data_IF_172352826505
#
_entry.id   IF_172352826505
#
_cell.length_a   1.000
_cell.length_b   1.000
_cell.length_c   1.000
_cell.angle_alpha   90.00
_cell.angle_beta   90.00
_cell.angle_gamma   90.00
#
_symmetry.space_group_name_H-M   'P 1'
#
loop_
_entity.id
_entity.type
_entity.pdbx_description
1 polymer ?
#
# COMPACT_ATOMS: atom_id res chain seq x y z
N UNK A 1 -8.16 -24.64 9.37
CA UNK A 1 -8.58 -23.24 10.08
C UNK A 1 -9.04 -22.28 9.08
N UNK A 2 -8.35 -21.57 8.02
CA UNK A 2 -9.16 -20.33 7.43
C UNK A 2 -10.37 -21.38 6.78
N UNK A 3 -10.06 -22.18 6.23
CA UNK A 3 -11.22 -22.47 5.15
C UNK A 3 -12.32 -23.59 5.86
N UNK A 4 -11.82 -23.79 7.55
CA UNK A 4 -12.99 -24.05 8.45
C UNK A 4 -13.78 -22.95 9.13
N UNK A 5 -13.11 -21.98 9.21
CA UNK A 5 -13.12 -20.68 9.54
C UNK A 5 -14.48 -20.18 8.73
N UNK A 6 -14.22 -19.76 7.19
CA UNK A 6 -14.38 -18.87 6.52
C UNK A 6 -16.06 -19.06 6.10
N UNK A 7 -16.48 -20.33 5.96
CA UNK A 7 -17.78 -20.79 5.56
C UNK A 7 -18.82 -20.40 6.52
N UNK A 8 -18.67 -20.20 7.85
CA UNK A 8 -19.47 -19.42 8.91
C UNK A 8 -19.21 -17.84 9.38
N UNK A 9 -18.96 -17.35 8.43
CA UNK A 9 -18.08 -15.79 8.70
C UNK A 9 -19.41 -15.15 8.13
N UNK A 10 -19.91 -14.67 8.72
CA UNK A 10 -21.25 -13.32 8.05
C UNK A 10 -20.08 -11.89 7.37
N UNK A 11 -21.50 -11.35 6.49
CA UNK A 11 -20.53 -10.26 5.35
C UNK A 11 -20.15 -9.07 6.84
N UNK A 12 -19.10 -8.68 6.89
CA UNK A 12 -17.73 -7.55 7.70
C UNK A 12 -17.79 -8.14 8.92
N UNK A 13 -18.27 -9.43 8.93
CA UNK A 13 -17.77 -10.15 10.59
C UNK A 13 -16.33 -10.19 10.14
N UNK A 14 -15.57 -9.95 11.56
CA UNK A 14 -14.36 -10.67 11.67
C UNK A 14 -13.98 -11.80 12.54
N UNK A 15 -13.49 -12.83 12.16
CA UNK A 15 -12.48 -13.54 13.21
C UNK A 15 -11.10 -13.80 13.26
N UNK A 16 -10.74 -14.18 14.80
CA UNK A 16 -9.27 -14.68 14.74
C UNK A 16 -8.99 -15.86 14.97
N UNK A 17 -8.04 -16.17 14.44
CA UNK A 17 -7.55 -17.46 14.02
C UNK A 17 -5.94 -17.54 14.16
N UNK A 18 -5.45 -18.74 15.16
CA UNK A 18 -4.37 -18.99 16.03
C UNK A 18 -3.70 -20.49 15.56
N UNK A 19 -2.55 -19.92 14.76
CA UNK A 19 -1.75 -21.53 14.46
C UNK A 19 -0.27 -21.93 15.16
N UNK A 20 -0.26 -22.59 15.37
CA UNK A 20 1.05 -23.34 16.34
C UNK A 20 2.12 -23.06 15.38
N UNK A 21 1.84 -23.33 13.97
CA UNK A 21 3.01 -23.29 13.16
C UNK A 21 3.22 -21.71 12.48
N UNK A 22 2.23 -20.65 13.18
CA UNK A 22 2.74 -19.04 12.86
C UNK A 22 2.60 -18.22 14.02
N UNK A 23 4.34 -17.35 14.21
CA UNK A 23 4.10 -16.82 15.69
C UNK A 23 3.66 -15.49 15.50
N UNK A 24 2.54 -15.16 14.88
CA UNK A 24 1.36 -14.67 14.53
C UNK A 24 0.13 -14.76 14.31
N UNK A 25 -1.05 -13.70 14.98
CA UNK A 25 -2.61 -14.36 14.72
C UNK A 25 -3.03 -13.75 12.94
N UNK A 26 -4.13 -14.25 12.45
CA UNK A 26 -4.30 -14.20 11.18
C UNK A 26 -5.58 -13.66 11.71
N UNK A 27 -5.86 -13.02 11.03
CA UNK A 27 -7.64 -12.33 10.99
C UNK A 27 -8.11 -12.16 10.15
N UNK A 28 -8.96 -12.61 10.00
CA UNK A 28 -10.16 -13.21 9.08
C UNK A 28 -10.94 -12.25 8.50
N UNK A 29 -11.76 -11.51 7.97
CA UNK A 29 -12.57 -11.32 7.06
C UNK A 29 -13.48 -11.01 6.39
N UNK A 30 -14.67 -11.49 5.90
CA UNK A 30 -15.42 -11.30 4.67
C UNK A 30 -15.83 -10.24 4.88
N UNK A 31 -15.88 -9.62 2.93
CA UNK A 31 -16.17 -8.79 2.39
C UNK A 31 -16.76 -9.15 0.84
N UNK A 32 -18.50 -8.87 0.73
CA UNK A 32 -18.91 -9.41 -0.49
C UNK A 32 -18.44 -8.69 -1.28
N UNK A 33 -18.13 -7.54 -1.58
CA UNK A 33 -17.24 -6.85 -2.27
C UNK A 33 -16.50 -7.21 -3.36
N UNK A 34 -15.56 -8.47 -2.96
CA UNK A 34 -14.49 -8.74 -3.11
C UNK A 34 -14.62 -10.09 -4.46
N UNK A 35 -15.62 -9.93 -5.23
CA UNK A 35 -15.80 -11.45 -5.71
C UNK A 35 -14.99 -13.00 -5.12
N UNK A 36 -15.84 -13.31 -4.10
CA UNK A 36 -15.00 -14.61 -3.21
C UNK A 36 -13.75 -14.91 -3.19
N UNK A 37 -12.75 -13.71 -3.51
CA UNK A 37 -11.20 -13.86 -3.83
C UNK A 37 -10.94 -14.03 -1.80
N UNK A 38 -9.40 -14.60 -1.58
CA UNK A 38 -8.67 -14.30 -0.53
C UNK A 38 -7.72 -13.62 -0.54
N UNK A 39 -7.75 -13.02 0.32
CA UNK A 39 -6.42 -11.69 0.39
C UNK A 39 -5.46 -12.12 1.54
N UNK A 40 -4.30 -12.28 1.52
CA UNK A 40 -3.31 -11.77 2.67
C UNK A 40 -3.20 -10.22 2.43
N UNK A 41 -2.58 -9.91 3.69
CA UNK A 41 -2.39 -8.86 3.84
C UNK A 41 -1.68 -8.39 5.05
N UNK A 42 -0.78 -7.27 5.48
CA UNK A 42 -0.66 -6.94 6.99
C UNK A 42 -1.97 -6.37 7.45
N UNK A 43 -2.25 -7.07 8.79
CA UNK A 43 -2.75 -6.28 9.78
C UNK A 43 -2.87 -5.12 10.16
N UNK A 44 -3.31 -4.39 9.88
CA UNK A 44 -3.83 -2.98 10.40
C UNK A 44 -4.81 -2.70 11.81
N UNK A 45 -3.80 -2.19 13.04
CA UNK A 45 -4.26 -1.63 13.52
C UNK A 45 -5.72 -0.98 14.22
N UNK A 46 -6.53 -0.84 14.34
CA UNK A 46 -8.29 -0.03 14.41
C UNK A 46 -7.52 1.07 14.77
N UNK A 47 -6.51 1.27 15.74
CA UNK A 47 -5.74 3.02 16.40
C UNK A 47 -5.09 2.92 15.25
N UNK A 48 -4.76 2.93 14.39
CA UNK A 48 -4.05 3.29 13.11
C UNK A 48 -4.92 4.26 12.08
N UNK A 49 -5.91 5.39 12.33
CA UNK A 49 -6.95 5.57 11.49
C UNK A 49 -6.29 6.11 10.14
N UNK A 50 -7.23 5.76 9.16
CA UNK A 50 -7.25 5.75 7.81
C UNK A 50 -6.65 7.49 7.62
N UNK A 51 -7.41 8.21 8.32
CA UNK A 51 -7.34 9.83 8.54
C UNK A 51 -5.34 9.83 8.84
N UNK A 52 -5.04 9.45 9.85
CA UNK A 52 -3.68 9.73 10.85
C UNK A 52 -2.24 9.19 9.47
N UNK A 53 -2.92 8.05 8.78
CA UNK A 53 -2.22 6.99 7.57
C UNK A 53 -1.99 8.38 6.65
N UNK A 54 -3.00 8.93 6.17
CA UNK A 54 -3.25 10.10 5.41
C UNK A 54 -2.64 11.71 5.63
N UNK A 55 -2.65 12.03 6.88
CA UNK A 55 -1.95 12.73 7.19
C UNK A 55 -0.28 12.63 7.59
N UNK A 56 0.26 11.60 7.53
CA UNK A 56 1.86 11.39 7.17
C UNK A 56 2.17 11.05 6.17
N UNK A 57 1.24 10.48 5.35
CA UNK A 57 2.09 10.60 3.56
C UNK A 57 1.70 11.92 3.11
N UNK A 58 0.58 12.62 3.42
CA UNK A 58 0.23 14.44 3.39
C UNK A 58 1.60 14.95 3.79
N UNK A 59 2.37 14.94 4.97
CA UNK A 59 3.13 15.54 5.58
C UNK A 59 4.56 15.32 4.86
N UNK A 60 4.87 13.94 4.19
CA UNK A 60 5.95 13.44 3.42
C UNK A 60 5.98 14.08 2.01
N UNK A 61 4.46 14.62 1.81
CA UNK A 61 4.82 14.76 0.50
C UNK A 61 4.64 16.30 0.41
N UNK A 62 4.75 16.81 1.02
CA UNK A 62 4.40 18.22 1.36
C UNK A 62 5.67 18.65 1.12
N UNK A 63 6.93 17.76 1.78
CA UNK A 63 7.88 18.00 2.21
C UNK A 63 9.14 17.89 0.82
N UNK A 64 8.81 16.66 -0.34
CA UNK A 64 9.21 15.82 -0.67
C UNK A 64 8.81 16.91 -2.00
N UNK A 65 7.30 16.54 -2.52
CA UNK A 65 6.96 16.73 -4.04
C UNK A 65 7.38 18.86 -4.32
N UNK A 66 7.58 19.52 -3.43
CA UNK A 66 7.81 20.93 -4.33
C UNK A 66 9.11 20.93 -4.38
N UNK A 67 10.28 20.29 -3.77
CA UNK A 67 11.35 20.25 -4.23
C UNK A 67 11.70 19.51 -5.64
N UNK A 68 11.13 18.38 -5.86
CA UNK A 68 11.19 17.67 -6.86
C UNK A 68 10.53 18.43 -8.11
N UNK A 69 9.68 18.77 -8.12
CA UNK A 69 8.80 19.56 -9.18
C UNK A 69 9.66 21.06 -9.55
N UNK A 70 10.61 21.51 -8.71
CA UNK A 70 11.01 22.95 -9.22
C UNK A 70 12.25 22.40 -9.80
N UNK A 71 13.42 21.14 -9.49
CA UNK A 71 14.19 20.36 -9.64
C UNK A 71 14.31 20.05 -11.49
N UNK A 72 12.64 19.28 -11.73
CA UNK A 72 12.32 18.80 -12.74
C UNK A 72 12.08 20.00 -13.83
N UNK A 73 11.57 21.11 -13.34
CA UNK A 73 10.95 22.57 -14.35
C UNK A 73 12.60 23.23 -14.77
N UNK A 74 13.33 22.89 -13.85
CA UNK A 74 14.92 23.35 -14.13
C UNK A 74 15.50 22.99 -15.20
N UNK A 75 15.08 21.63 -15.73
CA UNK A 75 15.94 20.36 -16.68
C UNK A 75 14.62 19.94 -18.34
N UNK A 76 15.08 20.29 -18.97
CA UNK A 76 14.90 19.43 -20.27
C UNK A 76 14.73 18.16 -19.90
N UNK A 77 13.30 17.83 -20.66
CA UNK A 77 13.12 16.08 -20.96
C UNK A 77 13.75 15.27 -19.56
N UNK A 78 13.59 16.11 -18.51
CA UNK A 78 13.79 14.93 -16.90
C UNK A 78 12.55 14.44 -16.89
N UNK A 79 12.29 12.83 -15.47
CA UNK A 79 11.72 12.56 -15.14
C UNK A 79 11.57 13.01 -13.34
N UNK A 80 10.39 12.83 -13.02
CA UNK A 80 10.53 12.87 -11.67
C UNK A 80 10.31 11.94 -11.14
N UNK A 81 11.36 11.18 -9.90
CA UNK A 81 10.83 10.05 -9.29
C UNK A 81 10.84 10.58 -8.01
N UNK A 82 9.79 9.78 -7.27
CA UNK A 82 9.95 9.87 -5.49
C UNK A 82 9.55 8.83 -5.46
N UNK A 83 10.33 8.81 -4.23
CA UNK A 83 10.50 7.18 -3.08
C UNK A 83 10.57 7.57 -1.86
N UNK A 84 9.33 7.03 -1.52
CA UNK A 84 8.50 7.02 -0.04
C UNK A 84 9.29 5.46 0.65
N UNK A 85 9.79 5.72 1.75
CA UNK A 85 10.06 4.67 2.36
C UNK A 85 9.49 4.26 3.39
N UNK A 86 8.72 2.76 3.55
CA UNK A 86 7.78 2.49 4.42
C UNK A 86 7.78 2.98 6.07
N UNK A 87 8.49 2.78 6.34
CA UNK A 87 9.32 3.34 7.57
C UNK A 87 9.08 4.75 7.85
N UNK A 88 8.76 5.66 6.86
CA UNK A 88 8.81 7.61 6.76
C UNK A 88 7.62 7.48 7.07
N UNK A 89 6.96 6.51 6.41
CA UNK A 89 5.14 6.78 6.62
C UNK A 89 4.16 5.98 7.38
N UNK A 90 4.70 4.76 8.05
CA UNK A 90 4.01 4.14 9.02
C UNK A 90 3.85 2.78 7.96
N UNK A 91 4.41 1.63 8.51
CA UNK A 91 4.22 -0.04 8.33
C UNK A 91 2.80 -0.25 8.09
N UNK A 92 2.38 -0.30 6.42
CA UNK A 92 0.70 -0.72 6.36
C UNK A 92 0.68 -1.69 5.45
N UNK A 93 0.09 -1.96 5.33
CA UNK A 93 -0.28 -2.94 3.65
C UNK A 93 -0.24 -1.86 2.78
N UNK A 94 0.46 -2.77 1.17
CA UNK A 94 0.39 -1.39 0.32
C UNK A 94 -0.63 -0.96 0.11
N UNK A 95 -1.88 -1.39 0.22
CA UNK A 95 -3.23 -0.89 -0.28
C UNK A 95 -3.63 0.29 0.58
N UNK A 96 -3.94 0.29 1.39
CA UNK A 96 -3.87 1.10 2.92
C UNK A 96 -3.09 2.45 2.70
N UNK A 97 -1.82 2.06 2.19
CA UNK A 97 -0.76 3.05 1.54
C UNK A 97 -0.94 4.07 0.64
N UNK A 98 -1.73 3.29 -0.30
CA UNK A 98 -1.97 3.66 -1.99
C UNK A 98 -3.14 4.12 -1.59
N UNK A 99 -4.31 3.78 -1.00
CA UNK A 99 -5.51 4.86 -0.61
C UNK A 99 -5.35 5.96 -0.01
N UNK A 100 -4.41 5.85 1.40
CA UNK A 100 -4.36 7.34 1.51
C UNK A 100 -3.68 8.36 0.71
N UNK A 101 -2.28 8.13 -0.22
CA UNK A 101 -2.01 8.48 -1.20
C UNK A 101 -2.71 9.32 -1.84
N UNK A 102 -3.77 8.70 -2.56
CA UNK A 102 -4.56 8.82 -3.32
C UNK A 102 -5.47 10.15 -3.06
N UNK A 103 -5.84 10.10 -1.54
CA UNK A 103 -6.32 10.58 -1.30
C UNK A 103 -5.46 11.90 -0.96
N UNK A 104 -4.22 12.13 -0.23
CA UNK A 104 -3.23 13.13 0.09
C UNK A 104 -2.98 13.78 -1.46
N UNK A 105 -2.83 13.00 -2.77
CA UNK A 105 -2.39 13.90 -3.76
C UNK A 105 -3.91 14.98 -4.05
N UNK A 106 -4.80 14.93 -3.76
CA UNK A 106 -5.74 16.28 -3.93
C UNK A 106 -5.25 17.62 -3.64
N UNK A 107 -4.58 17.27 -2.88
CA UNK A 107 -3.94 18.39 -1.83
C UNK A 107 -2.90 19.57 -2.89
N UNK A 108 -2.57 18.57 -3.95
CA UNK A 108 -1.31 19.03 -5.08
C UNK A 108 -1.62 19.04 -6.50
N UNK A 109 -1.25 20.48 -7.13
CA UNK A 109 -1.39 20.79 -8.63
C UNK A 109 -0.42 19.93 -9.53
N UNK A 110 0.77 19.86 -9.16
CA UNK A 110 1.39 19.27 -9.77
C UNK A 110 2.20 17.94 -9.12
N UNK A 111 2.52 16.69 -9.80
CA UNK A 111 2.83 15.08 -8.89
C UNK A 111 4.05 15.37 -9.33
N UNK A 112 4.97 14.35 -8.96
CA UNK A 112 6.00 13.31 -9.54
C UNK A 112 5.31 12.37 -10.63
N UNK A 113 6.37 12.41 -11.54
CA UNK A 113 5.76 11.37 -12.76
C UNK A 113 5.69 9.91 -12.40
N UNK A 114 6.53 9.50 -11.30
CA UNK A 114 6.93 8.11 -10.76
C UNK A 114 6.79 8.51 -9.14
N UNK A 115 6.22 7.47 -8.43
CA UNK A 115 6.42 7.38 -7.43
C UNK A 115 6.42 5.77 -6.90
N UNK A 116 7.30 5.79 -6.30
CA UNK A 116 7.50 3.83 -5.57
C UNK A 116 7.39 4.38 -3.65
N UNK A 117 6.72 3.31 -3.43
CA UNK A 117 7.24 2.62 -2.12
C UNK A 117 8.03 1.67 -2.23
N UNK A 118 8.88 1.95 -1.19
CA UNK A 118 9.62 0.98 -0.90
C UNK A 118 9.86 0.24 0.42
N UNK A 119 9.96 -1.24 1.00
CA UNK A 119 10.43 -1.38 2.28
C UNK A 119 11.47 -1.90 2.00
N UNK A 120 12.73 -1.19 2.98
CA UNK A 120 13.95 -2.07 3.09
C UNK A 120 13.74 -2.95 4.05
N UNK A 121 12.79 -3.23 4.98
CA UNK A 121 13.12 -4.22 6.39
C UNK A 121 13.52 -5.58 5.58
N UNK A 122 14.12 -6.32 6.16
CA UNK A 122 14.25 -7.95 5.85
C UNK A 122 14.96 -8.42 5.12
N UNK A 123 16.16 -7.51 4.62
CA UNK A 123 17.12 -7.49 3.98
C UNK A 123 17.20 -7.39 1.99
N UNK A 124 16.13 -7.93 1.54
CA UNK A 124 15.78 -8.16 -0.17
C UNK A 124 14.54 -6.71 -0.34
N UNK A 125 15.32 -5.52 -0.37
CA UNK A 125 14.16 -4.55 -0.65
C UNK A 125 12.76 -4.72 -1.48
N UNK A 126 11.59 -4.76 -1.34
CA UNK A 126 10.31 -4.78 -1.99
C UNK A 126 9.91 -3.48 -2.27
N UNK A 127 9.18 -3.33 -3.66
CA UNK A 127 9.49 -1.96 -4.27
C UNK A 127 7.60 -2.55 -4.73
N UNK A 128 6.85 -1.50 -4.36
CA UNK A 128 5.51 -1.30 -4.85
C UNK A 128 5.35 0.21 -6.06
N UNK A 129 4.88 -0.12 -6.80
CA UNK A 129 4.22 1.33 -7.74
C UNK A 129 3.10 1.70 -7.15
N UNK A 130 3.04 3.39 -6.55
CA UNK A 130 2.32 3.88 -6.28
C UNK A 130 1.67 4.98 -7.38
N UNK A 131 2.43 5.32 -8.13
CA UNK A 131 1.98 5.97 -9.67
C UNK A 131 2.90 5.61 -10.72
N UNK A 132 2.78 5.31 -12.03
CA UNK A 132 3.27 5.26 -13.15
C UNK A 132 2.88 6.57 -14.30
N UNK A 133 3.43 7.62 -14.26
CA UNK A 133 3.19 8.23 -15.44
C UNK A 133 1.33 8.88 -14.70
N UNK A 134 0.62 8.80 -15.85
CA UNK A 134 -0.86 8.96 -15.34
C UNK A 134 -1.79 8.59 -14.18
N UNK A 135 -1.07 7.22 -13.82
CA UNK A 135 -1.87 5.88 -13.78
C UNK A 135 -1.34 6.01 -11.79
N UNK A 136 -2.41 5.60 -11.37
CA UNK A 136 -2.36 5.86 -9.74
C UNK A 136 -2.58 4.57 -8.98
N UNK A 137 -1.40 3.76 -8.74
CA UNK A 137 -1.65 2.27 -8.09
C UNK A 137 -1.44 2.26 -6.95
N UNK A 138 -1.53 0.56 -6.28
CA UNK A 138 -2.85 -0.70 -6.82
C UNK A 138 -3.80 0.03 -7.14
N UNK A 139 -4.71 0.09 -8.12
CA UNK A 139 -5.82 0.10 -8.83
C UNK A 139 -7.05 -0.50 -7.61
N UNK A 140 -6.73 -1.82 -7.54
CA UNK A 140 -7.46 -3.28 -6.17
C UNK A 140 -6.03 -4.12 -5.85
N UNK A 141 -6.49 -4.97 -5.53
CA UNK A 141 -5.45 -5.90 -4.90
C UNK A 141 -5.50 -6.58 -6.17
N UNK A 142 -4.30 -6.65 -7.07
CA UNK A 142 -4.14 -7.98 -8.05
C UNK A 142 -2.88 -8.29 -7.26
N UNK A 143 -2.34 -9.08 -6.83
CA UNK A 143 -1.28 -9.55 -7.06
C UNK A 143 -1.52 -10.35 -8.50
N UNK A 144 -0.08 -9.45 -8.81
CA UNK A 144 -0.07 -10.46 -10.39
C UNK A 144 1.08 -11.69 -9.76
N UNK A 145 0.36 -13.06 -10.79
CA UNK A 145 1.20 -14.04 -10.44
C UNK A 145 2.37 -13.11 -10.88
N UNK A 146 3.55 -13.10 -10.07
CA UNK A 146 4.69 -13.07 -10.36
C UNK A 146 5.11 -15.27 -10.65
N UNK A 147 4.74 -15.44 -12.10
CA UNK A 147 5.21 -16.45 -13.00
C UNK A 147 6.94 -16.23 -12.45
N UNK A 148 7.22 -17.13 -11.65
CA UNK A 148 8.21 -17.55 -12.05
C UNK A 148 8.45 -18.34 -13.14
N UNK A 149 9.00 -17.33 -13.83
CA UNK A 149 9.68 -18.14 -15.32
C UNK A 149 10.43 -19.27 -14.39
N UNK A 150 10.11 -20.35 -14.08
CA UNK A 150 10.48 -21.68 -13.87
C UNK A 150 12.03 -21.85 -15.14
N UNK A 151 12.92 -21.69 -15.36
CA UNK A 151 14.06 -21.76 -15.93
C UNK A 151 14.53 -23.35 -15.20
#
# INVERSE_FOLDING_TARGET
MIFEAAPGLADGAKAVLRSPLLPYEIHLWKRHSRESRIFAARYIDSSDSKQERTERIRTALTRKIPKLVATAAARINCKSVLILESDDIALSNVFAIAEAFRSALASFEQLPDYVFLVETDGGVPVVSILKDGARLLPHEPFYEDFATDDE
#
